data_IF_459003468553
#
_entry.id   IF_459003468553
#
_cell.length_a   1.000
_cell.length_b   1.000
_cell.length_c   1.000
_cell.angle_alpha   90.00
_cell.angle_beta   90.00
_cell.angle_gamma   90.00
#
_symmetry.space_group_name_H-M   'P 1'
#
loop_
_entity.id
_entity.type
_entity.pdbx_description
1 polymer ?
#
# COMPACT_ATOMS: atom_id res chain seq x y z
N UNK A 1 -0.04 9.07 -38.80
CA UNK A 1 1.25 8.33 -38.82
C UNK A 1 1.27 7.63 -37.37
N UNK A 2 1.12 5.95 -37.41
CA UNK A 2 1.10 4.84 -36.75
C UNK A 2 1.18 5.69 -34.82
N UNK A 3 -0.29 5.44 -34.40
CA UNK A 3 -0.19 4.76 -32.68
C UNK A 3 0.07 3.69 -32.13
N UNK A 4 1.92 3.68 -31.77
CA UNK A 4 2.31 2.80 -31.15
C UNK A 4 1.88 3.00 -29.49
N UNK A 5 0.98 2.40 -29.29
CA UNK A 5 0.28 1.88 -27.58
C UNK A 5 2.48 1.87 -27.38
N UNK A 6 2.59 2.92 -26.36
CA UNK A 6 4.04 2.63 -25.77
C UNK A 6 3.45 1.33 -24.54
N UNK A 7 3.96 0.67 -25.18
CA UNK A 7 4.27 -0.43 -23.90
C UNK A 7 5.69 0.12 -23.57
N UNK A 8 5.48 0.53 -22.39
CA UNK A 8 7.01 1.97 -21.79
C UNK A 8 7.90 0.72 -20.76
N UNK A 9 7.64 -0.22 -20.81
CA UNK A 9 9.25 -1.10 -20.17
C UNK A 9 9.87 -1.87 -20.86
N UNK A 10 11.05 -1.45 -21.04
CA UNK A 10 12.08 -1.98 -21.18
C UNK A 10 12.06 -3.63 -20.87
N UNK A 11 12.77 -4.21 -21.90
CA UNK A 11 13.25 -5.60 -21.40
C UNK A 11 14.70 -5.23 -20.26
N UNK A 12 15.19 -7.07 -19.72
CA UNK A 12 15.64 -6.73 -18.69
C UNK A 12 17.16 -6.46 -19.00
N UNK A 13 17.37 -7.10 -20.64
CA UNK A 13 18.73 -6.80 -21.39
C UNK A 13 18.93 -5.58 -21.54
N UNK A 14 17.57 -4.51 -22.63
CA UNK A 14 17.67 -2.64 -22.51
C UNK A 14 18.12 -2.17 -21.38
N UNK A 15 17.57 -2.77 -19.88
CA UNK A 15 17.60 -1.80 -18.66
C UNK A 15 19.41 -2.09 -18.51
N UNK A 16 19.41 -3.35 -18.17
CA UNK A 16 21.30 -3.65 -18.18
C UNK A 16 21.91 -2.76 -19.16
N UNK A 17 21.46 -2.40 -20.26
CA UNK A 17 22.48 -1.74 -20.99
C UNK A 17 22.15 -0.11 -21.40
N UNK A 18 21.41 0.43 -20.68
CA UNK A 18 20.56 1.64 -20.67
C UNK A 18 20.41 2.15 -21.87
N UNK A 19 19.69 1.17 -23.11
CA UNK A 19 19.13 1.70 -24.21
C UNK A 19 18.16 1.51 -24.61
N UNK A 20 17.45 2.56 -25.45
CA UNK A 20 15.91 2.42 -25.89
C UNK A 20 15.27 1.01 -26.41
N UNK A 21 14.55 0.46 -25.20
CA UNK A 21 13.99 -0.50 -25.67
C UNK A 21 12.76 -0.47 -26.59
N UNK A 22 12.38 -1.13 -28.12
CA UNK A 22 11.42 -1.18 -28.90
C UNK A 22 10.06 -1.94 -28.56
N UNK A 23 10.03 -2.58 -27.10
CA UNK A 23 8.97 -3.52 -26.70
C UNK A 23 8.12 -4.20 -27.77
N UNK A 24 9.22 -4.54 -28.85
CA UNK A 24 8.54 -5.75 -29.48
C UNK A 24 8.10 -6.99 -29.22
N UNK A 25 7.19 -7.46 -29.43
CA UNK A 25 7.19 -9.29 -29.13
C UNK A 25 7.74 -10.03 -30.03
N UNK A 26 7.84 -11.22 -29.76
CA UNK A 26 8.34 -12.00 -28.93
C UNK A 26 9.51 -11.60 -28.03
N UNK A 27 10.71 -10.35 -29.26
CA UNK A 27 11.88 -10.02 -28.69
C UNK A 27 12.08 -8.45 -29.34
N UNK A 28 12.31 -6.94 -29.04
CA UNK A 28 12.67 -6.47 -28.94
C UNK A 28 13.87 -6.64 -30.23
N UNK A 29 13.71 -5.06 -30.93
CA UNK A 29 14.70 -5.77 -32.43
C UNK A 29 15.97 -5.39 -32.05
N UNK A 30 16.91 -5.00 -30.96
CA UNK A 30 18.13 -5.20 -30.16
C UNK A 30 18.09 -6.37 -29.79
N UNK A 31 17.31 -6.53 -29.08
CA UNK A 31 18.23 -8.51 -28.56
C UNK A 31 17.86 -9.57 -29.46
N UNK A 32 16.89 -8.96 -30.47
CA UNK A 32 16.66 -10.32 -31.88
C UNK A 32 18.45 -9.83 -32.94
N UNK A 33 18.90 -8.62 -32.78
CA UNK A 33 19.87 -8.53 -33.80
C UNK A 33 20.97 -8.91 -33.35
N UNK A 34 21.25 -8.90 -31.81
CA UNK A 34 22.15 -9.09 -30.88
C UNK A 34 22.01 -10.42 -30.38
N UNK A 35 21.28 -11.54 -30.72
CA UNK A 35 21.09 -12.78 -29.96
C UNK A 35 20.88 -12.89 -28.95
N UNK A 36 20.53 -11.85 -28.05
CA UNK A 36 20.50 -11.72 -26.66
C UNK A 36 19.08 -12.34 -26.16
N UNK A 37 18.77 -12.87 -24.55
CA UNK A 37 17.77 -13.48 -24.60
C UNK A 37 17.16 -12.48 -23.96
N UNK A 38 15.86 -12.00 -24.56
CA UNK A 38 15.05 -10.79 -24.44
C UNK A 38 14.15 -11.42 -23.35
N UNK A 39 14.07 -11.24 -22.15
CA UNK A 39 13.82 -11.30 -20.55
C UNK A 39 12.39 -9.63 -20.46
N UNK A 40 11.59 -10.14 -21.05
CA UNK A 40 10.31 -9.10 -20.19
C UNK A 40 10.54 -9.17 -18.97
N UNK A 41 10.49 -7.73 -18.83
CA UNK A 41 10.98 -6.54 -17.54
C UNK A 41 9.98 -7.41 -16.30
N UNK A 42 9.50 -8.32 -15.78
CA UNK A 42 8.53 -8.45 -14.76
C UNK A 42 8.75 -7.29 -13.64
N UNK A 43 8.03 -6.03 -13.25
CA UNK A 43 8.34 -5.15 -12.66
C UNK A 43 7.31 -6.14 -11.70
N UNK A 44 7.57 -6.15 -10.10
CA UNK A 44 6.88 -6.54 -8.98
C UNK A 44 6.06 -5.98 -8.91
N UNK A 45 4.76 -6.16 -8.73
CA UNK A 45 3.76 -5.00 -8.03
C UNK A 45 4.01 -4.49 -7.04
N UNK A 46 3.86 -3.17 -7.24
CA UNK A 46 4.44 -1.59 -6.48
C UNK A 46 3.82 -1.81 -5.15
N UNK A 47 4.94 -2.07 -3.98
CA UNK A 47 4.22 -2.02 -2.63
C UNK A 47 2.85 -0.64 -2.52
N UNK A 48 2.16 -0.85 -1.30
CA UNK A 48 1.20 -0.06 -1.42
C UNK A 48 1.30 1.43 -1.62
N UNK A 49 0.26 2.30 -2.17
CA UNK A 49 0.77 3.62 -2.00
C UNK A 49 1.32 4.54 -1.25
N UNK A 50 2.41 5.26 -1.32
CA UNK A 50 2.77 6.27 0.05
C UNK A 50 1.52 6.79 0.81
N UNK A 51 1.62 6.78 1.74
CA UNK A 51 0.76 7.41 2.86
C UNK A 51 -0.53 6.23 3.20
N UNK A 52 -0.66 4.89 2.78
CA UNK A 52 -1.55 3.81 2.78
C UNK A 52 -1.41 3.38 4.36
N UNK A 53 0.20 3.41 4.99
CA UNK A 53 0.86 2.66 6.35
C UNK A 53 0.22 3.88 6.92
N UNK A 54 0.82 5.27 6.65
CA UNK A 54 0.10 6.57 7.88
C UNK A 54 -1.53 6.45 8.22
N UNK A 55 -2.21 6.11 6.88
CA UNK A 55 -4.16 5.88 7.12
C UNK A 55 -3.98 4.67 7.82
N UNK A 56 -3.79 3.68 7.95
CA UNK A 56 -4.44 2.58 8.64
C UNK A 56 -3.35 2.72 10.19
N UNK A 57 -2.41 3.73 10.20
CA UNK A 57 -1.55 3.40 11.48
C UNK A 57 -2.79 4.83 12.46
N UNK A 58 -2.58 5.76 11.54
CA UNK A 58 -4.18 7.20 11.90
C UNK A 58 -5.45 6.48 12.27
N UNK A 59 -6.28 5.88 11.48
CA UNK A 59 -7.42 4.86 12.22
C UNK A 59 -7.21 4.11 12.89
N UNK A 60 -6.43 3.18 13.17
CA UNK A 60 -5.99 2.37 14.77
C UNK A 60 -5.72 3.46 15.37
N UNK A 61 -4.99 4.41 15.46
CA UNK A 61 -4.95 5.32 17.02
C UNK A 61 -6.08 6.14 16.93
N UNK A 62 -6.99 6.05 16.30
CA UNK A 62 -8.60 6.76 16.87
C UNK A 62 -9.16 5.73 17.13
N UNK A 63 -9.25 4.79 16.49
CA UNK A 63 -10.14 3.40 17.41
C UNK A 63 -9.62 2.99 18.71
N UNK A 64 -8.63 2.93 18.72
CA UNK A 64 -7.83 2.50 20.63
C UNK A 64 -8.15 3.54 21.37
N UNK A 65 -7.79 5.14 21.13
CA UNK A 65 -8.75 6.12 21.67
C UNK A 65 -10.01 6.21 22.21
N UNK A 66 -11.08 6.12 20.92
CA UNK A 66 -12.34 5.37 21.43
C UNK A 66 -13.07 4.89 22.37
N UNK A 67 -11.78 3.83 22.16
CA UNK A 67 -11.82 2.33 23.27
C UNK A 67 -12.06 2.81 24.13
N UNK A 68 -10.73 3.86 24.79
CA UNK A 68 -10.17 3.70 26.35
C UNK A 68 -10.95 4.70 26.70
N UNK A 69 -11.72 5.95 26.05
CA UNK A 69 -12.39 6.66 26.17
C UNK A 69 -13.47 6.16 27.04
N UNK A 70 -14.17 5.16 26.28
CA UNK A 70 -15.37 4.70 26.35
C UNK A 70 -15.55 3.42 28.05
N UNK A 71 -13.90 2.86 28.08
CA UNK A 71 -13.96 2.35 29.23
C UNK A 71 -13.70 3.04 30.37
N UNK A 72 -13.09 4.41 30.54
CA UNK A 72 -12.90 5.54 31.55
C UNK A 72 -14.49 6.00 31.33
N UNK A 73 -15.09 6.17 30.44
CA UNK A 73 -16.70 6.47 30.66
C UNK A 73 -17.43 5.23 31.89
N UNK A 74 -17.38 3.91 31.49
CA UNK A 74 -18.60 3.11 32.08
C UNK A 74 -17.62 3.01 33.47
N UNK A 75 -16.27 3.20 34.11
CA UNK A 75 -16.05 2.91 35.28
C UNK A 75 -16.17 4.16 36.10
N UNK A 76 -16.47 5.11 35.35
CA UNK A 76 -16.91 6.47 36.03
C UNK A 76 -18.50 6.17 36.73
N UNK A 77 -19.01 5.69 35.82
CA UNK A 77 -20.67 5.82 35.65
C UNK A 77 -20.60 4.28 36.59
N UNK A 78 -20.18 3.56 36.75
CA UNK A 78 -20.11 2.65 37.69
C UNK A 78 -20.26 2.61 39.16
N UNK A 79 -18.76 3.70 39.53
CA UNK A 79 -18.66 4.50 40.61
C UNK A 79 -19.60 4.92 41.37
N UNK A 80 -20.08 6.43 40.18
CA UNK A 80 -21.03 6.67 40.28
C UNK A 80 -22.70 6.18 40.81
N UNK A 81 -22.81 5.12 40.21
CA UNK A 81 -24.04 4.19 40.42
C UNK A 81 -23.65 3.71 42.34
N UNK A 82 -22.50 3.23 42.64
CA UNK A 82 -21.81 2.56 43.70
C UNK A 82 -22.61 4.04 44.62
N UNK A 83 -21.70 5.46 44.56
CA UNK A 83 -22.26 5.98 45.74
C UNK A 83 -23.74 6.50 45.95
N UNK A 84 -24.21 6.70 44.45
CA UNK A 84 -25.79 6.75 45.02
C UNK A 84 -26.77 5.55 45.37
N UNK A 85 -26.33 4.35 45.35
CA UNK A 85 -26.78 2.94 46.16
C UNK A 85 -26.90 3.43 47.68
N UNK A 86 -25.33 3.83 48.33
CA UNK A 86 -25.11 3.55 49.09
C UNK A 86 -25.70 4.73 50.24
N UNK A 87 -25.66 6.46 49.68
CA UNK A 87 -27.15 7.14 50.08
C UNK A 87 -27.87 6.85 49.91
N UNK A 88 -28.56 5.93 48.89
CA UNK A 88 -30.05 5.94 49.11
C UNK A 88 -30.14 4.59 50.15
N UNK A 89 -29.18 4.28 51.09
CA UNK A 89 -29.63 3.03 52.27
C UNK A 89 -29.05 3.50 53.67
N UNK A 90 -28.48 4.99 53.26
CA UNK A 90 -28.62 5.18 54.91
C UNK A 90 -29.86 6.67 54.83
#
# INVERSE_FOLDING_TARGET
MSNRQRNTTSCNECKRRKLRCDAQQPQCGFCLRSNTLCEASLRGKRGPKRGHLNALRNRLGQLEEMLQSRFELEQIQELQTHQQTELHYL
#
